data_IF_214794699820
#
_entry.id   IF_214794699820
#
_cell.length_a   1.000
_cell.length_b   1.000
_cell.length_c   1.000
_cell.angle_alpha   90.00
_cell.angle_beta   90.00
_cell.angle_gamma   90.00
#
_symmetry.space_group_name_H-M   'P 1'
#
loop_
_entity.id
_entity.type
_entity.pdbx_description
1 polymer ?
#
# COMPACT_ATOMS: atom_id res chain seq x y z
N UNK A 1 -34.99 6.09 11.57
CA UNK A 1 -34.62 5.83 10.33
C UNK A 1 -33.10 5.75 10.28
N UNK A 2 -32.50 4.41 10.12
CA UNK A 2 -31.29 4.11 9.98
C UNK A 2 -30.96 3.12 9.20
N UNK A 3 -30.22 3.42 8.12
CA UNK A 3 -29.65 2.17 7.11
C UNK A 3 -28.78 1.49 7.60
N UNK A 4 -28.96 0.13 7.36
CA UNK A 4 -28.19 -1.16 7.89
C UNK A 4 -27.33 -1.10 6.35
N UNK A 5 -25.90 -0.71 6.74
CA UNK A 5 -25.16 -1.38 5.97
C UNK A 5 -24.67 -2.84 6.03
N UNK A 6 -25.44 -3.05 4.96
CA UNK A 6 -24.61 -4.77 4.85
C UNK A 6 -23.30 -4.74 4.04
N UNK A 7 -22.41 -5.19 4.85
CA UNK A 7 -20.83 -5.74 4.10
C UNK A 7 -21.46 -6.65 3.43
N UNK A 8 -20.73 -6.47 2.40
CA UNK A 8 -20.72 -7.77 1.36
C UNK A 8 -19.46 -8.99 2.14
N UNK A 9 -19.43 -9.67 2.56
CA UNK A 9 -18.69 -10.76 2.69
C UNK A 9 -18.92 -11.80 2.04
N UNK A 10 -17.67 -12.36 1.00
CA UNK A 10 -17.12 -12.92 -0.26
C UNK A 10 -18.18 -14.24 -0.20
N UNK A 11 -19.13 -14.34 -1.32
CA UNK A 11 -20.10 -15.15 -1.34
C UNK A 11 -18.79 -16.67 -1.57
N UNK A 12 -19.25 -17.29 -0.60
CA UNK A 12 -18.94 -18.80 -1.75
C UNK A 12 -19.98 -19.51 -1.96
N UNK A 13 -19.83 -19.64 -3.56
CA UNK A 13 -21.31 -19.76 -4.22
C UNK A 13 -21.75 -21.47 -3.40
N UNK A 14 -23.16 -21.66 -3.11
CA UNK A 14 -23.40 -22.84 -2.93
C UNK A 14 -24.24 -23.59 -3.50
N UNK A 15 -23.67 -24.50 -4.71
CA UNK A 15 -24.66 -24.85 -5.72
C UNK A 15 -25.31 -26.19 -4.59
N UNK A 16 -26.52 -26.35 -4.23
CA UNK A 16 -27.51 -26.58 -3.52
C UNK A 16 -28.24 -28.40 -4.36
N UNK A 17 -27.38 -29.19 -4.25
CA UNK A 17 -27.17 -30.87 -4.63
C UNK A 17 -27.63 -31.81 -3.76
N UNK A 18 -29.22 -32.05 -3.25
CA UNK A 18 -29.80 -33.46 -2.46
C UNK A 18 -28.49 -34.38 -2.50
N UNK A 19 -27.33 -34.57 -1.57
CA UNK A 19 -27.15 -35.84 -0.66
C UNK A 19 -25.62 -35.64 -0.64
N UNK A 20 -25.82 -35.62 0.83
CA UNK A 20 -24.39 -35.39 1.70
C UNK A 20 -23.46 -33.84 1.83
N UNK A 21 -23.70 -33.56 3.23
CA UNK A 21 -22.90 -32.28 3.53
C UNK A 21 -21.35 -32.64 3.63
N UNK A 22 -20.70 -32.45 2.55
CA UNK A 22 -19.50 -31.94 3.36
C UNK A 22 -18.86 -30.52 3.33
N UNK A 23 -19.27 -29.47 4.24
CA UNK A 23 -19.08 -28.44 4.03
C UNK A 23 -17.28 -28.41 3.27
N UNK A 24 -17.43 -28.09 1.81
CA UNK A 24 -16.07 -27.60 1.05
C UNK A 24 -15.42 -26.27 1.72
N UNK A 25 -14.99 -26.78 3.03
CA UNK A 25 -13.51 -25.56 3.61
C UNK A 25 -12.65 -25.21 2.72
N UNK A 26 -13.12 -24.37 2.13
CA UNK A 26 -12.14 -23.18 1.94
C UNK A 26 -11.00 -23.36 2.57
N UNK A 27 -10.16 -24.12 3.21
CA UNK A 27 -9.39 -23.96 4.34
C UNK A 27 -8.58 -22.81 4.78
N UNK A 28 -8.42 -21.97 5.26
CA UNK A 28 -7.44 -20.68 5.40
C UNK A 28 -5.68 -21.58 5.13
N UNK A 29 -5.27 -21.24 3.93
CA UNK A 29 -4.17 -22.30 3.77
C UNK A 29 -2.91 -20.47 3.96
N UNK A 30 -1.67 -20.87 4.31
CA UNK A 30 -0.73 -19.92 4.55
C UNK A 30 0.48 -20.90 3.83
N UNK A 31 0.87 -19.98 2.56
CA UNK A 31 2.02 -20.54 1.96
C UNK A 31 3.32 -19.54 2.24
N UNK A 32 3.98 -20.49 2.98
CA UNK A 32 5.45 -19.70 3.14
C UNK A 32 6.25 -19.96 2.04
N UNK A 33 6.78 -18.60 1.98
CA UNK A 33 8.16 -18.78 0.51
C UNK A 33 9.37 -19.21 1.57
N UNK A 34 9.92 -19.84 0.69
CA UNK A 34 11.03 -21.34 0.80
C UNK A 34 12.64 -20.74 0.29
N UNK A 35 12.46 -19.31 -0.59
CA UNK A 35 13.62 -18.89 -0.84
C UNK A 35 14.03 -19.26 -1.96
N UNK A 36 13.35 -20.40 -2.87
CA UNK A 36 13.81 -21.35 -3.81
C UNK A 36 14.22 -20.74 -5.08
N UNK A 37 13.22 -19.54 -5.53
CA UNK A 37 13.66 -18.80 -6.50
C UNK A 37 12.82 -17.57 -6.13
N UNK A 38 12.22 -17.04 -7.63
CA UNK A 38 11.91 -15.35 -7.26
C UNK A 38 10.65 -15.03 -7.61
N UNK A 39 9.89 -16.10 -8.19
CA UNK A 39 8.63 -15.31 -9.17
C UNK A 39 7.59 -15.67 -8.34
N UNK A 40 6.63 -15.22 -7.86
CA UNK A 40 5.29 -15.58 -7.12
C UNK A 40 4.65 -16.64 -7.52
N UNK A 41 4.21 -16.51 -9.52
CA UNK A 41 3.69 -17.63 -9.83
C UNK A 41 3.84 -19.12 -9.82
N UNK A 42 4.55 -19.24 -8.89
CA UNK A 42 5.62 -20.51 -9.03
C UNK A 42 5.55 -21.42 -7.73
N UNK A 43 4.55 -22.38 -7.30
CA UNK A 43 4.04 -23.23 -6.35
C UNK A 43 5.72 -23.81 -5.79
N UNK A 44 6.60 -24.36 -6.19
CA UNK A 44 7.40 -24.58 -6.29
C UNK A 44 8.15 -23.70 -4.86
N UNK A 45 7.84 -22.32 -4.83
CA UNK A 45 8.73 -21.30 -4.07
C UNK A 45 7.88 -21.23 -2.84
N UNK A 46 7.23 -21.85 -2.70
CA UNK A 46 5.99 -21.95 -1.37
C UNK A 46 5.93 -23.17 -0.75
N UNK A 47 5.67 -23.41 0.13
CA UNK A 47 5.50 -24.43 1.78
C UNK A 47 4.01 -24.36 2.14
N UNK A 48 3.47 -25.14 2.50
CA UNK A 48 2.90 -26.66 1.42
C UNK A 48 3.05 -25.94 -0.05
N UNK A 49 3.34 -26.26 -0.94
CA UNK A 49 3.82 -26.20 -2.82
C UNK A 49 1.86 -25.89 -3.34
N UNK A 50 1.80 -24.09 -3.44
CA UNK A 50 0.95 -23.77 -3.74
C UNK A 50 1.03 -22.46 -3.94
N UNK A 51 0.39 -21.87 -5.28
CA UNK A 51 0.69 -20.33 -5.20
C UNK A 51 -0.07 -19.90 -4.42
N UNK A 52 0.30 -18.68 -3.51
CA UNK A 52 -0.88 -17.82 -3.17
C UNK A 52 -1.40 -17.09 -3.85
N UNK A 53 -3.08 -17.14 -4.60
CA UNK A 53 -3.79 -16.62 -5.65
C UNK A 53 -4.88 -16.26 -5.44
N UNK A 54 -5.63 -17.32 -4.53
CA UNK A 54 -7.11 -16.64 -4.62
C UNK A 54 -7.87 -16.38 -3.00
N UNK A 55 -8.62 -15.83 -2.72
CA UNK A 55 -9.51 -15.68 -1.58
C UNK A 55 -9.33 -16.85 -0.54
N UNK A 56 -9.07 -16.86 0.68
CA UNK A 56 -8.84 -18.33 1.26
C UNK A 56 -7.33 -18.42 1.70
N UNK A 57 -6.57 -18.33 0.64
CA UNK A 57 -4.87 -18.35 0.66
C UNK A 57 -4.45 -17.21 1.59
N UNK A 58 -3.06 -17.29 1.88
CA UNK A 58 -2.42 -16.55 2.54
C UNK A 58 -0.59 -16.23 2.09
N UNK A 59 -0.06 -15.85 2.10
CA UNK A 59 1.42 -15.69 1.70
C UNK A 59 1.88 -15.14 3.04
N UNK A 60 3.12 -15.94 3.83
CA UNK A 60 4.35 -15.81 4.13
C UNK A 60 5.47 -15.61 4.10
N UNK A 61 6.50 -14.54 4.58
CA UNK A 61 7.49 -14.48 4.30
C UNK A 61 8.59 -14.76 5.23
N UNK A 62 9.58 -15.82 5.93
CA UNK A 62 9.93 -15.89 6.58
C UNK A 62 10.92 -14.91 7.48
N UNK A 63 11.15 -14.56 8.58
CA UNK A 63 12.50 -13.43 8.80
C UNK A 63 13.69 -14.47 8.82
N UNK A 64 13.38 -16.02 9.12
CA UNK A 64 14.94 -16.89 8.48
C UNK A 64 15.78 -16.86 7.34
N UNK A 65 14.97 -16.09 6.18
CA UNK A 65 15.51 -16.14 5.07
C UNK A 65 16.61 -15.42 4.72
N UNK A 66 17.45 -15.27 4.36
CA UNK A 66 18.94 -14.18 4.05
C UNK A 66 18.13 -13.31 2.64
N UNK A 67 17.87 -12.11 2.68
CA UNK A 67 17.58 -11.36 2.12
C UNK A 67 16.81 -11.57 0.65
N UNK A 68 15.64 -12.51 1.20
CA UNK A 68 14.69 -12.88 0.21
C UNK A 68 14.11 -11.99 -1.06
N UNK A 69 14.02 -13.10 -2.04
CA UNK A 69 13.31 -11.77 -3.00
C UNK A 69 12.44 -12.00 -3.97
N UNK A 70 11.64 -11.12 -3.55
CA UNK A 70 9.99 -12.00 -4.55
C UNK A 70 9.29 -10.89 -5.88
N UNK A 71 8.98 -11.04 -6.72
CA UNK A 71 8.72 -10.45 -8.06
C UNK A 71 6.91 -11.03 -7.99
N UNK A 72 6.56 -10.31 -7.78
CA UNK A 72 4.86 -10.46 -8.13
C UNK A 72 4.83 -10.21 -9.71
N UNK A 73 4.62 -11.47 -10.52
CA UNK A 73 4.44 -11.39 -11.89
C UNK A 73 2.91 -12.37 -12.36
N UNK A 74 1.91 -11.95 -11.46
CA UNK A 74 0.51 -12.08 -11.72
C UNK A 74 -0.26 -11.37 -10.78
N UNK A 75 -1.65 -11.16 -10.70
CA UNK A 75 -2.23 -10.33 -9.64
C UNK A 75 -3.30 -11.03 -8.54
N UNK A 76 -2.74 -11.33 -7.30
CA UNK A 76 -3.11 -12.26 -6.62
C UNK A 76 -3.99 -11.74 -5.97
N UNK A 77 -5.43 -12.17 -5.71
CA UNK A 77 -6.08 -12.19 -4.56
C UNK A 77 -6.04 -12.91 -3.34
N UNK A 78 -5.62 -12.35 -1.77
CA UNK A 78 -5.33 -13.46 -1.06
C UNK A 78 -5.93 -12.69 0.22
N UNK A 79 -5.98 -13.58 1.30
CA UNK A 79 -6.50 -12.63 2.52
C UNK A 79 -5.38 -11.97 3.00
N UNK A 80 -4.28 -12.26 3.15
CA UNK A 80 -3.14 -11.00 4.26
C UNK A 80 -1.86 -12.01 3.00
N UNK A 81 -0.71 -10.79 3.25
CA UNK A 81 0.49 -11.01 3.07
C UNK A 81 1.61 -10.44 4.09
N UNK A 82 2.15 -11.51 4.47
CA UNK A 82 3.08 -10.79 5.74
C UNK A 82 4.51 -10.80 5.58
N UNK A 83 5.45 -9.96 5.07
CA UNK A 83 6.86 -9.36 4.66
C UNK A 83 7.64 -9.61 5.92
N UNK A 84 7.32 -10.60 6.72
CA UNK A 84 8.50 -10.50 8.43
C UNK A 84 9.92 -10.09 7.76
N UNK A 85 10.27 -10.44 7.16
CA UNK A 85 11.75 -10.47 6.98
C UNK A 85 12.23 -9.19 6.73
N UNK A 86 13.01 -7.83 7.51
CA UNK A 86 13.35 -6.85 7.39
C UNK A 86 14.37 -6.67 6.10
N UNK A 87 14.95 -7.73 5.53
CA UNK A 87 15.94 -7.62 4.29
C UNK A 87 14.93 -8.37 3.14
N UNK A 88 14.00 -8.61 3.26
CA UNK A 88 13.18 -8.82 2.23
C UNK A 88 12.71 -7.63 0.88
N UNK A 89 13.24 -8.21 -0.45
CA UNK A 89 12.63 -7.30 -1.30
C UNK A 89 11.88 -7.42 -1.78
N UNK A 90 10.13 -6.88 -1.97
CA UNK A 90 9.43 -7.21 -3.07
C UNK A 90 9.02 -6.27 -4.16
N UNK A 91 8.95 -7.13 -5.44
CA UNK A 91 8.42 -5.92 -6.24
C UNK A 91 7.53 -6.42 -7.06
N UNK A 92 6.48 -4.97 -6.85
CA UNK A 92 5.30 -5.49 -7.11
C UNK A 92 4.77 -5.42 -9.20
N UNK A 93 6.16 -4.96 -9.82
CA UNK A 93 6.12 -4.46 -11.02
C UNK A 93 4.72 -3.91 -11.14
N UNK A 94 4.41 -4.34 -12.46
CA UNK A 94 3.34 -4.02 -13.18
C UNK A 94 1.67 -4.64 -12.60
N UNK A 95 2.25 -5.37 -11.09
CA UNK A 95 1.01 -6.15 -10.97
C UNK A 95 -0.38 -5.56 -9.90
N UNK A 96 -1.24 -6.10 -9.64
CA UNK A 96 -2.48 -5.56 -8.49
C UNK A 96 -1.90 -6.76 -7.17
N UNK A 97 -1.84 -6.34 -6.07
CA UNK A 97 -1.61 -7.32 -4.72
C UNK A 97 -3.40 -6.93 -4.28
N UNK A 98 -4.15 -7.66 -4.41
CA UNK A 98 -5.07 -8.05 -3.32
C UNK A 98 -5.36 -8.63 -2.39
N UNK A 99 -6.05 -7.72 -1.24
CA UNK A 99 -6.04 -8.45 0.12
C UNK A 99 -7.39 -7.96 0.52
N UNK A 100 -7.85 -9.21 1.49
CA UNK A 100 -9.41 -9.19 1.60
C UNK A 100 -9.65 -9.22 3.21
N UNK A 101 -8.59 -9.68 3.98
CA UNK A 101 -8.61 -9.57 5.36
C UNK A 101 -8.17 -8.48 6.17
N UNK A 102 -8.50 -8.42 7.50
CA UNK A 102 -7.77 -6.88 8.03
C UNK A 102 -6.72 -7.40 8.80
N UNK A 103 -6.20 -8.68 8.66
CA UNK A 103 -4.90 -8.77 9.16
C UNK A 103 -3.94 -7.68 7.60
N UNK A 104 -4.31 -8.01 6.54
CA UNK A 104 -3.85 -6.88 5.55
C UNK A 104 -2.33 -7.59 4.76
N UNK A 105 -1.53 -6.35 4.50
CA UNK A 105 -0.50 -6.64 3.89
C UNK A 105 0.43 -5.67 5.05
N UNK A 106 1.33 -6.81 5.90
CA UNK A 106 2.55 -6.68 6.48
C UNK A 106 3.57 -6.17 6.00
N UNK A 107 4.42 -5.20 5.99
CA UNK A 107 5.85 -5.06 5.34
C UNK A 107 6.90 -4.72 6.26
N UNK A 108 7.52 -5.14 6.54
CA UNK A 108 9.00 -5.49 7.08
C UNK A 108 10.13 -4.85 6.71
N UNK A 109 10.07 -5.22 5.59
CA UNK A 109 11.46 -4.90 3.95
C UNK A 109 10.71 -4.08 3.50
N UNK A 110 11.43 -4.21 2.01
CA UNK A 110 10.96 -2.74 1.23
C UNK A 110 10.35 -3.58 -0.21
N UNK A 111 8.85 -3.40 -0.45
CA UNK A 111 8.40 -2.83 -1.05
C UNK A 111 8.67 -2.25 -2.36
N UNK A 112 8.40 -2.89 -3.90
CA UNK A 112 8.75 -1.55 -4.72
C UNK A 112 7.39 -1.56 -5.80
N UNK A 113 7.04 -0.01 -6.42
CA UNK A 113 6.66 0.05 -7.45
C UNK A 113 7.74 0.51 -8.62
N UNK A 114 8.24 -0.59 -8.99
CA UNK A 114 9.27 -0.62 -9.65
C UNK A 114 8.96 -0.50 -11.45
N UNK A 115 7.88 -0.67 -11.60
CA UNK A 115 7.90 -1.15 -13.47
C UNK A 115 6.22 0.00 -13.80
N UNK A 116 5.82 0.36 -14.85
CA UNK A 116 5.00 1.40 -15.07
C UNK A 116 3.97 1.74 -14.02
N UNK A 117 3.08 0.76 -13.29
CA UNK A 117 1.72 0.85 -12.47
C UNK A 117 1.31 -0.24 -11.90
N UNK A 118 1.84 -0.42 -10.75
CA UNK A 118 1.35 -1.72 -9.42
C UNK A 118 -0.04 -0.90 -8.43
N UNK A 119 -0.41 -1.66 -8.32
CA UNK A 119 -1.84 -1.53 -7.01
C UNK A 119 -1.73 -2.61 -6.03
N UNK A 120 -1.63 -1.58 -4.77
CA UNK A 120 -1.94 -2.50 -3.38
C UNK A 120 -3.50 -1.76 -2.97
N UNK A 121 -4.29 -3.15 -3.26
CA UNK A 121 -5.83 -3.34 -2.81
C UNK A 121 -6.14 -3.79 -1.57
N UNK A 122 -5.82 -3.35 0.00
CA UNK A 122 -6.53 -3.77 1.10
C UNK A 122 -5.91 -2.92 2.53
N UNK A 123 -5.93 -3.29 3.22
CA UNK A 123 -5.02 -2.83 4.50
C UNK A 123 -3.49 -3.14 4.59
N UNK A 124 -2.85 -1.81 4.59
CA UNK A 124 -1.59 -2.25 4.58
C UNK A 124 -1.13 -1.77 5.79
N UNK A 125 -0.07 -2.42 6.33
CA UNK A 125 0.51 -2.32 7.59
C UNK A 125 2.42 -2.12 7.69
N UNK A 126 2.75 -0.93 7.60
CA UNK A 126 4.07 -0.75 6.90
C UNK A 126 4.84 -0.68 7.91
N UNK A 127 5.97 -1.28 8.67
CA UNK A 127 6.37 -1.80 9.94
C UNK A 127 7.36 -0.56 10.30
N UNK A 128 8.27 -0.51 11.16
CA UNK A 128 9.03 0.75 11.51
C UNK A 128 10.20 0.42 10.51
N UNK A 129 10.67 -1.34 10.17
CA UNK A 129 12.07 -1.40 8.83
C UNK A 129 11.41 -0.86 7.94
N UNK A 130 10.03 -1.25 7.42
CA UNK A 130 9.60 -1.30 6.54
C UNK A 130 9.22 -0.31 5.48
N UNK A 131 9.97 -0.35 3.94
CA UNK A 131 9.81 0.16 3.18
C UNK A 131 9.07 0.43 2.17
N UNK A 132 8.20 1.36 1.50
CA UNK A 132 7.35 1.28 0.36
C UNK A 132 8.39 2.38 -0.55
N UNK A 133 8.67 1.98 -1.76
CA UNK A 133 9.34 2.93 -2.42
C UNK A 133 8.76 2.85 -4.11
N UNK A 134 8.35 3.96 -4.46
CA UNK A 134 7.66 4.22 -5.77
C UNK A 134 9.18 4.69 -6.42
N UNK A 135 9.65 3.93 -7.60
CA UNK A 135 10.64 4.49 -8.18
C UNK A 135 9.98 5.65 -9.26
N UNK A 136 11.22 6.48 -9.73
CA UNK A 136 10.79 7.57 -10.77
C UNK A 136 10.28 6.81 -12.09
N UNK A 137 9.66 7.98 -12.41
CA UNK A 137 8.30 7.88 -13.29
C UNK A 137 7.38 6.52 -13.44
N UNK A 138 7.27 5.94 -12.14
CA UNK A 138 6.19 4.90 -11.97
C UNK A 138 4.93 5.42 -10.93
N UNK A 139 4.18 4.27 -10.69
CA UNK A 139 2.85 4.88 -10.36
C UNK A 139 2.62 3.41 -9.03
N UNK A 140 2.38 3.87 -8.02
CA UNK A 140 1.26 3.20 -7.39
C UNK A 140 0.13 3.98 -7.03
N UNK A 141 -1.12 2.93 -7.19
CA UNK A 141 -2.35 2.95 -6.75
C UNK A 141 -2.77 2.64 -4.87
N UNK A 142 -2.84 3.30 -4.02
CA UNK A 142 -3.26 2.32 -2.92
C UNK A 142 -4.68 2.93 -2.88
N UNK A 143 -5.58 1.47 -2.42
CA UNK A 143 -6.81 0.98 -2.51
C UNK A 143 -7.21 0.54 -1.09
N UNK A 144 -8.17 1.56 -0.62
CA UNK A 144 -8.17 0.64 1.16
C UNK A 144 -8.36 1.69 2.29
N UNK A 145 -9.41 1.57 2.73
CA UNK A 145 -9.13 3.15 3.87
C UNK A 145 -8.39 3.10 4.65
N UNK A 146 -7.39 2.09 5.12
CA UNK A 146 -5.69 2.47 6.52
C UNK A 146 -4.85 1.99 5.85
N UNK A 147 -3.89 3.05 5.42
CA UNK A 147 -2.53 2.30 5.92
C UNK A 147 -1.88 2.83 6.86
N UNK A 148 -0.87 1.63 7.98
CA UNK A 148 -0.63 2.84 9.21
C UNK A 148 0.74 1.91 8.52
N UNK A 149 1.78 3.29 8.45
CA UNK A 149 2.88 3.72 8.12
C UNK A 149 3.78 4.07 9.39
N UNK A 150 4.18 3.31 10.16
CA UNK A 150 5.61 3.26 10.92
C UNK A 150 6.90 3.20 10.44
N UNK A 151 6.97 3.23 9.13
CA UNK A 151 8.35 3.08 8.73
C UNK A 151 8.07 4.10 7.52
N UNK A 152 8.78 4.10 6.47
CA UNK A 152 8.38 5.08 5.26
C UNK A 152 8.13 4.61 3.95
N UNK A 153 7.11 5.42 3.40
CA UNK A 153 6.77 5.51 2.34
C UNK A 153 7.92 6.43 1.14
N UNK A 154 8.49 6.27 0.00
CA UNK A 154 9.12 7.11 -0.34
C UNK A 154 8.60 7.71 -1.91
N UNK A 155 8.08 8.35 -2.28
CA UNK A 155 7.83 9.25 -3.80
C UNK A 155 9.10 9.25 -4.52
N UNK A 156 9.10 8.84 -5.29
CA UNK A 156 10.79 8.69 -6.66
C UNK A 156 11.74 8.32 -5.41
N UNK A 157 11.88 7.55 -5.11
CA UNK A 157 13.08 6.67 -4.28
C UNK A 157 14.04 6.77 -4.64
N UNK A 158 14.47 6.46 -6.13
CA UNK A 158 15.60 6.52 -6.83
C UNK A 158 15.61 7.96 -7.76
N UNK A 159 15.59 9.10 -7.13
CA UNK A 159 15.55 10.30 -7.94
C UNK A 159 15.16 10.64 -9.80
N UNK A 160 14.65 9.07 -9.81
CA UNK A 160 14.80 9.18 -10.77
C UNK A 160 13.87 10.72 -12.24
N UNK A 161 13.75 10.58 -13.35
CA UNK A 161 13.08 11.49 -14.12
C UNK A 161 11.75 11.07 -14.68
N UNK A 162 11.19 12.04 -14.69
CA UNK A 162 9.54 11.56 -14.90
C UNK A 162 8.64 11.54 -13.90
N UNK A 163 7.46 12.40 -14.07
CA UNK A 163 6.50 12.45 -12.96
C UNK A 163 6.01 10.85 -12.37
N UNK A 164 6.42 11.18 -10.64
CA UNK A 164 6.35 9.73 -10.06
C UNK A 164 5.30 9.94 -9.12
N UNK A 165 4.07 8.58 -9.13
CA UNK A 165 2.49 9.32 -8.90
C UNK A 165 2.88 8.30 -7.40
N UNK A 166 1.66 8.64 -5.85
CA UNK A 166 1.37 7.78 -5.34
C UNK A 166 -0.13 8.38 -5.42
N UNK A 167 -1.17 7.48 -5.95
CA UNK A 167 -2.36 7.58 -6.01
C UNK A 167 -3.60 7.11 -5.07
N UNK A 168 -4.87 7.66 -4.58
CA UNK A 168 -5.58 7.13 -4.02
C UNK A 168 -6.85 7.10 -4.63
N UNK A 169 -7.74 6.03 -4.63
CA UNK A 169 -8.32 5.71 -5.27
C UNK A 169 -9.80 5.32 -4.33
N UNK A 170 -9.74 5.46 -2.93
CA UNK A 170 -10.54 5.67 -2.20
C UNK A 170 -9.80 6.81 -1.13
N UNK A 171 -10.99 7.08 -0.34
CA UNK A 171 -10.44 8.17 1.51
C UNK A 171 -9.49 6.92 1.77
N UNK A 172 -8.52 7.85 2.28
CA UNK A 172 -6.99 7.09 2.75
C UNK A 172 -6.71 8.06 4.08
N UNK A 173 -6.49 7.14 5.41
CA UNK A 173 -6.10 7.49 6.73
C UNK A 173 -4.65 6.96 6.19
N UNK A 174 -3.75 7.73 6.40
CA UNK A 174 -2.36 7.86 6.96
C UNK A 174 -2.06 7.63 8.76
N UNK A 175 -2.13 6.48 8.99
CA UNK A 175 -1.76 6.61 10.86
C UNK A 175 -0.19 5.84 10.93
N UNK A 176 0.01 5.81 12.37
CA UNK A 176 1.25 5.29 12.74
C UNK A 176 2.42 6.44 12.40
N UNK A 177 3.38 6.44 13.45
CA UNK A 177 4.83 7.07 13.40
C UNK A 177 5.62 7.23 12.29
N UNK A 178 4.71 7.06 11.34
CA UNK A 178 6.00 7.47 10.53
C UNK A 178 5.98 8.11 8.89
N UNK A 179 7.11 8.06 8.01
CA UNK A 179 7.15 9.22 7.12
C UNK A 179 6.27 8.87 5.87
N UNK A 180 5.62 9.80 5.12
CA UNK A 180 5.45 9.59 3.54
C UNK A 180 6.62 10.92 3.18
N UNK A 181 7.61 10.43 2.41
CA UNK A 181 8.61 11.14 1.69
C UNK A 181 8.11 11.70 0.52
N UNK A 182 8.46 12.28 0.16
CA UNK A 182 8.59 13.34 -1.53
C UNK A 182 9.75 13.33 -1.45
N UNK A 183 10.75 13.08 -2.59
CA UNK A 183 12.26 13.50 -2.42
C UNK A 183 13.04 14.68 -3.27
N UNK A 184 13.86 15.63 -3.36
CA UNK A 184 13.83 16.10 -3.33
C UNK A 184 14.22 16.75 -5.05
N UNK A 185 12.57 16.56 -5.89
CA UNK A 185 12.56 16.89 -7.46
C UNK A 185 11.23 17.13 -7.48
N UNK A 186 11.03 17.89 -8.73
CA UNK A 186 9.91 18.41 -9.57
C UNK A 186 8.97 17.13 -9.97
N UNK A 187 8.91 15.69 -9.53
CA UNK A 187 8.86 15.07 -10.33
C UNK A 187 7.48 14.17 -9.61
N UNK A 188 8.03 14.53 -8.20
CA UNK A 188 6.78 13.65 -7.03
C UNK A 188 5.32 14.69 -6.92
N UNK A 189 4.11 13.71 -7.01
CA UNK A 189 2.72 14.05 -7.05
C UNK A 189 2.11 12.74 -6.13
N UNK A 190 1.68 13.03 -5.26
CA UNK A 190 0.64 12.58 -3.82
C UNK A 190 -0.81 13.48 -4.50
N UNK A 191 -1.86 12.07 -4.84
CA UNK A 191 -2.95 12.75 -5.48
C UNK A 191 -4.23 11.55 -5.18
N UNK A 192 -5.54 12.15 -5.34
CA UNK A 192 -6.72 11.26 -5.30
C UNK A 192 -6.56 10.78 -6.68
N UNK A 193 -7.29 9.73 -7.14
CA UNK A 193 -7.70 9.47 -8.63
C UNK A 193 -9.01 10.47 -8.66
N UNK A 194 -10.14 11.28 -8.00
CA UNK A 194 -10.95 11.90 -8.09
C UNK A 194 -10.50 13.12 -6.93
N UNK A 195 -11.49 14.06 -7.19
CA UNK A 195 -11.13 15.20 -6.77
C UNK A 195 -12.27 15.16 -5.57
N UNK A 196 -13.26 13.73 -5.03
CA UNK A 196 -13.78 13.72 -3.89
C UNK A 196 -12.75 13.17 -2.66
N UNK A 197 -11.65 12.29 -3.25
CA UNK A 197 -11.23 11.35 -2.32
C UNK A 197 -10.25 12.40 -1.22
N UNK A 198 -10.44 12.00 -0.16
CA UNK A 198 -9.57 12.43 1.10
C UNK A 198 -8.39 11.63 1.67
N UNK A 199 -6.86 12.16 1.58
CA UNK A 199 -6.31 12.15 2.54
C UNK A 199 -6.38 12.80 3.77
N UNK A 200 -6.39 11.57 4.89
CA UNK A 200 -6.26 12.41 6.48
C UNK A 200 -4.69 11.50 6.77
N UNK A 201 -3.90 12.83 7.02
CA UNK A 201 -2.43 12.63 7.82
C UNK A 201 -2.72 12.53 9.34
N UNK A 202 -2.50 11.20 9.76
CA UNK A 202 -3.27 11.29 11.36
C UNK A 202 -2.04 11.91 12.47
N UNK A 203 -2.32 12.17 13.72
CA UNK A 203 -1.61 13.29 14.54
C UNK A 203 -0.18 12.70 14.64
N UNK A 204 -0.10 11.09 14.53
CA UNK A 204 1.46 10.55 14.52
C UNK A 204 2.39 10.93 13.16
N UNK A 205 1.50 11.21 12.16
CA UNK A 205 2.42 10.83 11.05
C UNK A 205 3.04 12.46 9.89
N UNK A 206 4.07 11.80 9.78
CA UNK A 206 4.75 13.04 8.92
C UNK A 206 4.36 12.90 7.15
N UNK A 207 4.15 13.77 6.78
CA UNK A 207 4.15 13.92 5.36
C UNK A 207 5.28 15.11 5.39
N UNK A 208 6.62 14.82 4.50
CA UNK A 208 7.73 15.86 3.97
C UNK A 208 8.25 15.77 2.52
N UNK A 209 8.97 16.38 1.93
CA UNK A 209 9.73 16.77 1.05
C UNK A 209 8.92 17.55 0.27
N UNK A 210 9.24 17.52 -1.38
CA UNK A 210 8.99 18.30 -2.40
C UNK A 210 8.01 18.05 -3.34
N UNK A 211 7.38 19.13 -4.20
CA UNK A 211 6.45 18.85 -5.23
C UNK A 211 5.21 18.29 -4.66
N UNK A 212 4.41 18.15 -5.41
CA UNK A 212 3.14 18.61 -5.40
C UNK A 212 2.18 17.15 -4.01
N UNK A 213 1.44 17.54 -3.52
CA UNK A 213 0.68 17.15 -2.32
C UNK A 213 -0.58 18.04 -2.48
N UNK A 214 -1.36 17.00 -3.29
CA UNK A 214 -2.98 17.34 -4.07
C UNK A 214 -3.49 17.41 -5.45
N UNK A 215 -2.64 17.99 -5.76
CA UNK A 215 -2.28 18.76 -7.37
C UNK A 215 -4.56 18.45 -7.89
N UNK A 216 -4.66 19.36 -7.12
CA UNK A 216 -5.89 20.16 -7.06
C UNK A 216 -7.11 18.86 -7.91
N UNK A 217 -7.00 17.32 -6.96
CA UNK A 217 -7.21 16.43 -7.14
C UNK A 217 -7.83 15.44 -6.00
N UNK A 218 -7.38 15.86 -4.66
CA UNK A 218 -7.94 15.07 -3.53
C UNK A 218 -7.90 16.38 -2.32
N UNK A 219 -8.94 15.82 -1.65
CA UNK A 219 -8.90 16.84 -0.30
C UNK A 219 -8.28 16.40 0.81
N UNK A 220 -8.16 17.32 1.40
CA UNK A 220 -6.77 17.62 2.52
C UNK A 220 -7.34 17.18 4.17
N UNK A 221 -6.95 16.37 4.52
CA UNK A 221 -7.40 16.58 6.65
C UNK A 221 -5.50 16.41 7.05
N UNK A 222 -5.13 17.75 7.95
CA UNK A 222 -4.18 17.46 8.50
C UNK A 222 -4.24 17.31 9.95
N UNK A 223 -3.97 16.45 10.89
CA UNK A 223 -3.74 16.23 12.30
C UNK A 223 -2.50 16.34 12.79
N UNK A 224 -1.52 15.76 11.74
CA UNK A 224 -0.23 15.32 12.10
C UNK A 224 0.77 16.78 11.61
N UNK A 225 2.00 16.16 10.63
CA UNK A 225 2.85 17.27 10.72
C UNK A 225 2.29 16.85 9.25
N UNK A 226 2.83 18.18 8.42
CA UNK A 226 3.26 18.40 6.75
C UNK A 226 4.18 19.52 7.19
N UNK A 227 5.16 18.91 6.36
CA UNK A 227 6.82 20.13 6.38
C UNK A 227 7.45 19.77 4.83
N UNK A 228 7.79 20.88 4.81
CA UNK A 228 8.78 21.47 3.73
C UNK A 228 9.87 22.01 4.34
N UNK A 229 10.91 20.53 3.91
CA UNK A 229 12.38 19.97 3.83
C UNK A 229 13.34 19.93 3.48
N UNK A 230 13.21 19.94 2.13
CA UNK A 230 13.84 20.21 0.85
C UNK A 230 14.14 21.42 0.12
N UNK A 231 15.23 21.19 -0.50
CA UNK A 231 15.67 22.57 -1.24
C UNK A 231 14.55 22.97 -2.26
N UNK A 232 13.86 22.21 -2.81
CA UNK A 232 12.42 22.50 -3.60
C UNK A 232 11.13 22.12 -2.87
N UNK A 233 10.10 23.69 -3.26
CA UNK A 233 8.98 24.11 -2.64
C UNK A 233 8.33 22.73 -2.48
N UNK A 234 7.94 22.26 -1.22
CA UNK A 234 5.76 21.71 -1.03
C UNK A 234 4.98 22.32 -1.59
N UNK A 235 4.55 21.97 -2.70
CA UNK A 235 3.47 22.68 -3.17
C UNK A 235 2.03 21.44 -2.42
N UNK A 236 1.70 22.32 -1.71
CA UNK A 236 0.29 21.87 -1.21
C UNK A 236 -0.65 22.28 -2.07
N UNK A 237 -1.70 21.87 -2.52
CA UNK A 237 -2.51 21.95 -4.06
C UNK A 237 -3.31 21.04 -3.79
N UNK A 238 -4.81 21.02 -2.57
CA UNK A 238 -5.43 19.91 -2.39
C UNK A 238 -6.78 20.67 -3.41
N UNK A 239 -8.01 19.67 -3.61
CA UNK A 239 -8.65 20.39 -4.40
C UNK A 239 -9.57 21.16 -4.21
N UNK A 240 -9.87 22.31 -5.07
CA UNK A 240 -11.19 23.22 -4.81
C UNK A 240 -12.39 23.22 -4.32
N UNK A 241 -13.22 21.49 -4.33
CA UNK A 241 -14.51 21.02 -4.21
C UNK A 241 -14.77 21.22 -2.81
N UNK A 242 -13.49 20.61 -1.58
CA UNK A 242 -13.82 20.22 -0.80
C UNK A 242 -12.89 20.97 0.06
N UNK A 243 -13.42 21.21 1.57
CA UNK A 243 -12.84 22.09 2.49
C UNK A 243 -11.48 21.60 3.02
N UNK A 244 -10.40 22.31 3.30
CA UNK A 244 -9.28 21.67 3.66
C UNK A 244 -9.23 21.78 5.29
N UNK A 245 -9.24 20.69 5.91
CA UNK A 245 -9.27 20.69 7.68
C UNK A 245 -7.50 20.33 8.17
N UNK A 246 -6.97 21.46 9.19
CA UNK A 246 -5.99 21.46 9.66
C UNK A 246 -6.22 21.26 10.95
N UNK A 247 -5.72 20.31 12.04
CA UNK A 247 -5.82 20.64 13.23
C UNK A 247 -4.30 20.06 13.92
N UNK A 248 -3.56 19.87 12.90
CA UNK A 248 -1.69 19.55 13.18
C UNK A 248 -1.33 21.16 12.59
N UNK A 249 0.36 20.26 12.32
CA UNK A 249 1.18 21.14 11.76
C UNK A 249 1.58 21.21 10.57
N UNK A 250 1.46 22.32 9.55
CA UNK A 250 1.91 22.82 8.49
C UNK A 250 3.12 24.15 8.02
N UNK A 251 4.63 23.46 8.21
CA UNK A 251 6.14 24.79 7.87
C UNK A 251 6.40 24.35 7.42
N UNK A 252 7.39 24.95 7.20
CA UNK A 252 9.14 25.22 6.37
C UNK A 252 9.92 25.28 7.60
N UNK A 253 10.48 23.87 7.12
CA UNK A 253 11.85 23.89 8.15
C UNK A 253 12.62 23.26 7.30
N UNK A 254 13.19 24.49 6.84
CA UNK A 254 14.68 24.29 5.77
C UNK A 254 13.86 24.15 4.31
N UNK A 255 12.86 24.05 3.86
CA UNK A 255 12.19 24.20 2.67
C UNK A 255 11.68 25.33 2.42
N UNK A 256 10.90 25.36 1.44
CA UNK A 256 9.95 26.43 1.28
C UNK A 256 8.14 25.94 0.68
#
# INVERSE_FOLDING_TARGET
>A
MYPHYLFKSGFCASVLVILGFYPLFCSAQTMTFNGSGTSWNVAGHWTPANVPDTAGESAYVPDTLVNPFLNLNMSPAIDWLTLDNSSATFYLNNYTLTIYQSQGFTNSGSTHANNVTATINGIVTNTVSGQINIWGGKRLYLKGPMITNNGVITVNSDVGAGNTYLIFTDDILFNGSGDLVLSDTIYNFVQGQVNTHRLTNAAGHTIRGSHHLGNNSMALTNQGLIQADQSLPLIIDPTDNQTVFNSGIMQANGGT
#
